data_IF_391592729479
#
_entry.id   IF_391592729479
#
_cell.length_a   1.000
_cell.length_b   1.000
_cell.length_c   1.000
_cell.angle_alpha   90.00
_cell.angle_beta   90.00
_cell.angle_gamma   90.00
#
_symmetry.space_group_name_H-M   'P 1'
#
loop_
_entity.id
_entity.type
_entity.pdbx_description
1 polymer ?
#
# COMPACT_ATOMS: atom_id res chain seq x y z
N UNK A 1 -24.76 -0.35 -23.11
CA UNK A 1 -24.58 -0.23 -22.07
C UNK A 1 -23.19 0.40 -22.09
N UNK A 2 -22.98 1.42 -21.18
CA UNK A 2 -21.63 1.83 -20.78
C UNK A 2 -20.43 0.76 -20.35
N UNK A 3 -19.37 1.08 -20.76
CA UNK A 3 -18.41 0.83 -20.08
C UNK A 3 -18.27 1.17 -18.32
N UNK A 4 -18.48 0.36 -17.10
CA UNK A 4 -18.20 0.89 -16.20
C UNK A 4 -16.54 1.32 -15.40
N UNK A 5 -16.55 2.69 -15.10
CA UNK A 5 -15.48 2.97 -14.73
C UNK A 5 -15.65 3.54 -13.70
N UNK A 6 -13.92 3.26 -12.81
CA UNK A 6 -14.27 3.56 -10.75
C UNK A 6 -14.05 5.16 -11.00
N UNK A 7 -15.08 5.37 -10.04
CA UNK A 7 -15.16 6.70 -9.69
C UNK A 7 -13.83 7.84 -8.53
N UNK A 8 -14.06 8.79 -8.11
CA UNK A 8 -12.32 9.03 -7.56
C UNK A 8 -12.67 8.15 -5.84
N UNK A 9 -13.68 8.21 -5.47
CA UNK A 9 -13.84 7.41 -4.12
C UNK A 9 -13.20 6.26 -4.49
N UNK A 10 -13.47 5.43 -5.60
CA UNK A 10 -12.88 4.17 -5.19
C UNK A 10 -12.20 4.10 -5.71
N UNK A 11 -10.69 4.37 -6.86
CA UNK A 11 -9.91 5.14 -6.87
C UNK A 11 -8.83 5.33 -5.38
N UNK A 12 -9.29 6.49 -4.76
CA UNK A 12 -8.45 6.83 -3.55
C UNK A 12 -8.64 5.10 -2.42
N UNK A 13 -10.23 4.63 -2.27
CA UNK A 13 -10.30 3.60 -1.49
C UNK A 13 -9.17 2.49 -1.67
N UNK A 14 -8.61 2.38 -2.94
CA UNK A 14 -8.34 1.15 -3.70
C UNK A 14 -6.61 1.46 -3.28
N UNK A 15 -6.13 2.67 -3.41
CA UNK A 15 -4.76 3.31 -3.37
C UNK A 15 -4.72 3.26 -1.64
N UNK A 16 -5.58 3.37 -1.12
CA UNK A 16 -5.63 3.50 0.73
C UNK A 16 -5.14 1.92 0.83
N UNK A 17 -6.27 1.67 0.57
CA UNK A 17 -5.97 -0.26 1.00
C UNK A 17 -4.66 -0.76 0.86
N UNK A 18 -4.19 -0.34 -0.92
CA UNK A 18 -2.70 -1.00 -1.72
C UNK A 18 -2.16 -0.54 -0.63
N UNK A 19 -1.58 0.83 -0.09
CA UNK A 19 -1.02 1.79 0.31
C UNK A 19 -0.40 0.75 2.01
N UNK A 20 -1.94 0.16 2.69
CA UNK A 20 -1.93 -0.44 4.01
C UNK A 20 -1.24 -1.40 3.68
N UNK A 21 -1.65 -2.09 2.95
CA UNK A 21 -0.88 -3.84 2.50
C UNK A 21 0.37 -3.55 2.67
N UNK A 22 0.75 -2.31 1.92
CA UNK A 22 2.25 -2.46 1.53
C UNK A 22 3.14 -2.12 2.78
N UNK A 23 2.75 -1.17 4.12
CA UNK A 23 2.88 -0.18 4.79
C UNK A 23 3.29 -1.16 6.23
N UNK A 24 1.93 -1.85 5.90
CA UNK A 24 1.71 -2.57 7.71
C UNK A 24 2.62 -3.58 8.03
N UNK A 25 2.46 -3.82 8.96
CA UNK A 25 3.71 -4.86 9.70
C UNK A 25 2.88 -5.78 10.59
N UNK A 26 2.55 -6.98 10.67
CA UNK A 26 2.24 -7.77 11.48
C UNK A 26 2.05 -9.05 11.69
N UNK A 27 2.72 -9.76 12.56
CA UNK A 27 2.55 -11.40 12.18
C UNK A 27 1.71 -12.43 11.80
N UNK A 28 0.28 -11.77 12.13
CA UNK A 28 -0.79 -12.43 11.00
C UNK A 28 -1.21 -12.23 9.87
N UNK A 29 -0.93 -11.42 9.25
CA UNK A 29 -1.66 -10.76 7.88
C UNK A 29 -0.27 -10.13 7.25
N UNK A 30 0.86 -9.95 7.29
CA UNK A 30 2.26 -9.32 6.03
C UNK A 30 2.02 -10.44 5.23
N UNK A 31 2.10 -11.88 5.11
CA UNK A 31 2.32 -12.55 3.91
C UNK A 31 1.41 -12.07 2.79
N UNK A 32 -0.28 -12.24 3.64
CA UNK A 32 -1.13 -11.83 2.62
C UNK A 32 -1.40 -10.39 2.08
N UNK A 33 -0.81 -9.70 3.02
CA UNK A 33 -0.86 -8.21 2.61
C UNK A 33 0.44 -8.43 1.28
N UNK A 34 1.35 -8.64 1.62
CA UNK A 34 2.26 -8.60 0.07
C UNK A 34 1.95 -9.48 -0.59
N UNK A 35 1.36 -10.83 -0.74
CA UNK A 35 0.56 -10.98 -1.88
C UNK A 35 -0.75 -10.17 -2.51
N UNK A 36 -1.58 -9.23 -2.28
CA UNK A 36 -2.51 -8.35 -1.96
C UNK A 36 -2.01 -7.67 -3.26
N UNK A 37 -0.43 -7.09 -2.46
CA UNK A 37 0.04 -5.58 -3.07
C UNK A 37 0.90 -5.85 -4.37
N UNK A 38 1.27 -7.39 -4.89
CA UNK A 38 2.25 -7.83 -6.12
C UNK A 38 0.63 -8.35 -6.71
N UNK A 39 -0.03 -8.81 -6.23
CA UNK A 39 -1.39 -8.56 -7.25
C UNK A 39 -2.03 -7.40 -7.53
N UNK A 40 -2.02 -6.40 -7.56
CA UNK A 40 -2.84 -5.34 -7.61
C UNK A 40 -1.35 -4.13 -8.24
N UNK A 41 -0.30 -4.57 -8.21
CA UNK A 41 0.68 -4.13 -8.91
C UNK A 41 1.36 -4.67 -10.25
N UNK A 42 1.26 -3.98 -11.58
CA UNK A 42 1.28 -4.38 -12.88
C UNK A 42 2.59 -3.46 -13.63
N UNK A 43 4.01 -4.31 -13.84
CA UNK A 43 4.93 -3.45 -14.59
C UNK A 43 6.05 -2.95 -13.54
N UNK A 44 6.58 -2.25 -13.97
CA UNK A 44 7.71 -1.63 -12.87
C UNK A 44 6.77 -1.11 -11.47
N UNK A 45 5.73 -0.94 -10.56
CA UNK A 45 5.71 -1.04 -9.50
C UNK A 45 6.32 -2.36 -8.74
N UNK A 46 6.31 -3.54 -9.76
CA UNK A 46 6.59 -4.79 -9.06
C UNK A 46 7.85 -4.84 -8.45
N UNK A 47 8.89 -4.22 -9.33
CA UNK A 47 10.37 -3.85 -8.99
C UNK A 47 10.46 -2.90 -7.71
N UNK A 48 9.72 -1.95 -7.59
CA UNK A 48 9.33 -0.94 -6.58
C UNK A 48 8.99 -1.35 -5.38
N UNK A 49 7.84 -2.56 -5.55
CA UNK A 49 7.57 -3.14 -4.23
C UNK A 49 8.57 -3.94 -3.88
N UNK A 50 9.62 -4.52 -5.03
CA UNK A 50 10.19 -5.60 -4.59
C UNK A 50 11.84 -4.49 -3.54
N UNK A 51 12.14 -3.53 -3.97
CA UNK A 51 12.84 -2.47 -3.72
C UNK A 51 12.34 -1.76 -2.01
N UNK A 52 11.06 -1.84 -2.45
CA UNK A 52 10.92 -1.06 -1.09
C UNK A 52 10.89 -2.25 0.13
N UNK A 53 10.51 -3.63 0.19
CA UNK A 53 10.26 -4.40 0.70
C UNK A 53 11.75 -5.26 0.85
N UNK A 54 12.68 -5.09 0.32
CA UNK A 54 14.22 -5.66 0.56
C UNK A 54 14.92 -4.39 1.30
N UNK A 55 14.37 -3.08 1.33
CA UNK A 55 15.00 -2.50 2.79
C UNK A 55 14.70 -3.03 4.06
N UNK A 56 15.99 -3.52 5.12
CA UNK A 56 15.81 -3.38 6.10
C UNK A 56 14.67 -3.07 6.90
N UNK A 57 14.48 -1.90 7.24
CA UNK A 57 13.56 -0.99 7.89
C UNK A 57 12.20 -1.33 7.41
N UNK A 58 12.05 -1.78 5.91
CA UNK A 58 10.74 -2.31 5.30
C UNK A 58 10.30 -4.02 5.19
N UNK A 59 11.51 -4.61 6.17
CA UNK A 59 11.10 -6.62 5.47
C UNK A 59 10.25 -6.92 7.04
N UNK A 60 9.37 -7.19 6.31
CA UNK A 60 8.11 -7.69 7.66
C UNK A 60 9.29 -8.84 7.91
N UNK A 61 9.38 -9.34 7.31
CA UNK A 61 10.18 -10.82 8.14
C UNK A 61 11.37 -10.95 8.53
N UNK A 62 11.95 -9.71 8.46
CA UNK A 62 13.37 -9.81 9.44
C UNK A 62 13.23 -8.83 10.38
N UNK A 63 12.07 -7.73 10.50
CA UNK A 63 11.50 -7.17 11.48
C UNK A 63 11.02 -8.27 12.55
N UNK A 64 10.32 -8.97 12.33
CA UNK A 64 8.94 -9.78 12.96
C UNK A 64 10.32 -10.98 13.30
N UNK A 65 11.66 -11.25 12.78
CA UNK A 65 12.10 -12.47 13.02
C UNK A 65 13.09 -11.74 14.33
N UNK A 66 13.80 -10.68 14.24
CA UNK A 66 14.13 -10.03 15.48
C UNK A 66 13.28 -9.79 16.59
N UNK A 67 12.05 -9.27 16.38
CA UNK A 67 11.07 -9.12 17.27
C UNK A 67 9.62 -9.29 16.86
N UNK A 68 9.38 -10.69 17.19
CA UNK A 68 8.32 -11.60 16.76
C UNK A 68 7.15 -10.64 17.21
N UNK A 69 6.79 -9.50 18.30
CA UNK A 69 5.45 -8.85 18.81
C UNK A 69 5.92 -7.21 18.00
N UNK A 70 6.43 -7.43 17.11
CA UNK A 70 6.53 -5.87 16.02
C UNK A 70 5.23 -5.50 15.16
N UNK A 71 4.73 -4.74 15.34
CA UNK A 71 3.23 -3.79 15.18
C UNK A 71 3.62 -2.72 14.22
N UNK A 72 3.61 -2.27 12.92
CA UNK A 72 3.57 -1.33 12.17
C UNK A 72 2.22 -1.08 11.74
N UNK A 73 1.42 0.25 12.13
CA UNK A 73 0.45 0.41 11.75
C UNK A 73 0.20 1.56 10.86
N UNK A 74 -0.54 1.65 9.70
CA UNK A 74 -0.89 2.72 8.70
C UNK A 74 -1.87 3.04 8.99
N UNK A 75 -1.89 5.05 9.03
CA UNK A 75 -3.24 5.43 9.49
C UNK A 75 -3.78 6.93 8.48
N UNK A 76 -4.36 6.46 7.39
CA UNK A 76 -4.44 8.24 6.59
C UNK A 76 -4.98 8.91 6.98
N UNK A 77 -4.00 10.20 6.51
CA UNK A 77 -4.48 11.39 6.64
C UNK A 77 -5.29 12.30 5.52
N UNK A 78 -4.71 12.27 4.31
CA UNK A 78 -5.04 12.95 3.51
C UNK A 78 -5.50 12.15 2.25
N UNK A 79 -6.18 12.03 1.04
CA UNK A 79 -6.28 11.68 -0.18
C UNK A 79 -6.40 13.07 -1.13
N UNK A 80 -5.74 13.19 -2.14
CA UNK A 80 -5.96 14.15 -2.88
C UNK A 80 -5.65 13.69 -4.31
N UNK A 81 -6.94 13.97 -5.70
CA UNK A 81 -6.50 13.36 -6.99
C UNK A 81 -6.07 14.64 -7.11
N UNK A 82 -4.48 14.49 -7.84
CA UNK A 82 -4.23 15.21 -8.95
C UNK A 82 -4.36 15.50 -10.29
N UNK A 83 -4.92 13.98 -10.81
CA UNK A 83 -5.41 14.27 -12.02
C UNK A 83 -6.54 13.03 -11.84
N UNK A 84 -7.12 12.35 -12.67
CA UNK A 84 -8.26 11.42 -13.00
C UNK A 84 -7.58 9.79 -12.42
N UNK A 85 -5.80 10.12 -13.09
CA UNK A 85 -5.67 8.37 -12.46
C UNK A 85 -3.76 8.29 -11.84
N UNK A 86 -4.16 9.80 -10.99
CA UNK A 86 -2.86 10.04 -10.07
C UNK A 86 -3.29 10.70 -8.97
N UNK A 87 -2.92 9.90 -7.93
CA UNK A 87 -3.84 10.35 -6.42
C UNK A 87 -2.30 10.78 -5.50
N UNK A 88 -2.09 12.23 -4.90
CA UNK A 88 -0.99 11.90 -3.41
C UNK A 88 -2.12 10.86 -2.15
N UNK A 89 -1.68 10.82 -1.81
CA UNK A 89 -2.02 10.04 0.08
C UNK A 89 -1.20 10.77 0.70
N UNK A 90 -1.22 11.34 2.08
CA UNK A 90 -0.79 11.49 2.86
C UNK A 90 -1.60 10.56 4.43
N UNK A 91 -0.23 9.40 4.88
CA UNK A 91 -0.65 8.54 5.37
C UNK A 91 0.64 8.92 6.96
N UNK A 92 0.46 8.46 8.05
CA UNK A 92 1.32 8.02 9.40
C UNK A 92 1.48 6.61 8.72
N UNK A 93 2.86 6.07 9.74
CA UNK A 93 3.70 4.59 9.96
C UNK A 93 3.69 4.88 11.96
N UNK A 94 2.99 3.93 12.32
CA UNK A 94 3.58 3.81 14.13
C UNK A 94 3.84 2.81 14.43
N UNK A 95 5.26 2.84 14.56
CA UNK A 95 5.60 1.51 14.74
C UNK A 95 5.72 0.98 16.37
N UNK A 96 5.76 -0.22 16.92
CA UNK A 96 5.80 -0.94 18.23
C UNK A 96 6.83 -1.99 18.01
N UNK A 97 8.14 -1.66 18.02
CA UNK A 97 8.95 -2.55 18.04
C UNK A 97 8.99 -3.54 19.30
N UNK A 98 7.98 -3.47 20.49
CA UNK A 98 8.03 -4.58 21.62
C UNK A 98 7.33 -3.89 22.92
N UNK A 99 7.02 -4.78 23.97
CA UNK A 99 6.13 -3.91 24.78
C UNK A 99 6.71 -3.03 25.74
N UNK A 100 7.98 -2.84 25.81
CA UNK A 100 9.16 -2.32 26.39
C UNK A 100 9.77 -0.89 25.77
N UNK A 101 10.01 -0.99 24.14
CA UNK A 101 10.20 -0.04 23.19
C UNK A 101 8.91 1.11 23.32
N UNK A 102 9.55 2.21 23.37
CA UNK A 102 8.86 3.43 22.67
C UNK A 102 8.38 3.48 21.15
N UNK A 103 7.15 3.86 21.09
CA UNK A 103 6.33 3.54 19.94
C UNK A 103 6.97 4.88 18.79
N UNK A 104 7.12 4.77 17.52
CA UNK A 104 8.01 5.92 16.65
C UNK A 104 6.53 6.11 15.87
N UNK A 105 6.17 7.31 15.69
CA UNK A 105 5.78 7.51 14.72
C UNK A 105 6.14 8.66 13.16
N UNK A 106 6.12 8.02 12.35
CA UNK A 106 6.75 9.23 10.60
C UNK A 106 5.71 9.06 9.84
N UNK A 107 5.61 10.22 9.23
CA UNK A 107 4.71 10.75 8.38
C UNK A 107 5.28 10.52 6.83
N UNK A 108 4.47 10.13 5.91
CA UNK A 108 5.14 10.14 4.06
C UNK A 108 3.74 10.70 3.49
N UNK A 109 3.97 11.08 2.34
CA UNK A 109 2.98 10.68 0.89
C UNK A 109 3.73 10.26 0.05
N UNK A 110 3.16 9.60 -0.80
CA UNK A 110 2.90 8.81 -1.90
C UNK A 110 1.61 9.28 -2.83
N UNK A 111 2.52 9.14 -4.23
CA UNK A 111 1.95 9.55 -4.99
C UNK A 111 1.63 8.41 -5.81
N UNK A 112 0.68 8.21 -6.89
CA UNK A 112 0.83 6.87 -7.52
C UNK A 112 -0.15 7.27 -8.71
N UNK A 113 0.16 6.41 -9.58
CA UNK A 113 -0.87 6.24 -10.36
C UNK A 113 -1.68 4.95 -11.08
N UNK A 114 -2.75 5.03 -11.11
CA UNK A 114 -3.68 3.76 -11.55
C UNK A 114 -3.81 3.96 -13.15
N UNK A 115 -3.64 2.08 -13.01
CA UNK A 115 -4.52 1.70 -14.29
C UNK A 115 -5.69 0.85 -13.79
N UNK A 116 -6.71 0.98 -14.77
CA UNK A 116 -7.40 -0.30 -14.69
C UNK A 116 -7.29 -1.34 -15.69
N UNK A 117 -7.70 -2.75 -15.35
CA UNK A 117 -7.18 -3.74 -16.20
C UNK A 117 -8.37 -4.11 -15.79
N UNK A 118 -8.61 -4.69 -17.44
CA UNK A 118 -9.75 -5.78 -17.34
C UNK A 118 -9.76 -7.21 -17.37
N UNK A 119 -10.50 -7.70 -16.39
CA UNK A 119 -9.79 -9.41 -16.22
C UNK A 119 -10.30 -10.09 -17.08
N UNK A 120 -9.14 -10.68 -16.97
CA UNK A 120 -9.03 -11.78 -18.41
C UNK A 120 -10.09 -13.88 -17.70
N UNK A 121 -10.10 -13.17 -16.59
CA UNK A 121 -11.10 -14.95 -15.91
C UNK A 121 -11.53 -14.61 -15.10
N UNK A 122 -13.19 -15.37 -14.61
CA UNK A 122 -13.76 -14.80 -13.56
C UNK A 122 -12.96 -14.79 -12.31
N UNK A 123 -11.89 -15.74 -11.88
CA UNK A 123 -11.14 -15.85 -11.05
C UNK A 123 -10.04 -14.07 -10.39
N UNK A 124 -9.89 -13.90 -11.53
CA UNK A 124 -8.94 -11.85 -11.82
C UNK A 124 -10.21 -11.28 -11.44
N UNK A 125 -12.11 -10.91 -11.65
CA UNK A 125 -12.41 -10.00 -11.49
C UNK A 125 -13.29 -10.83 -9.72
N UNK A 126 -13.03 -11.79 -9.33
CA UNK A 126 -12.99 -11.94 -8.31
C UNK A 126 -12.00 -11.01 -7.25
N UNK A 127 -11.12 -11.36 -7.66
CA UNK A 127 -9.92 -11.31 -7.01
C UNK A 127 -9.86 -9.80 -6.95
N UNK A 128 -9.77 -8.95 -7.89
CA UNK A 128 -9.96 -7.98 -7.94
C UNK A 128 -10.75 -7.22 -8.45
N UNK A 129 -12.55 -6.71 -8.28
CA UNK A 129 -13.33 -6.24 -8.73
C UNK A 129 -13.23 -4.94 -9.35
N UNK A 130 -12.73 -3.99 -8.84
CA UNK A 130 -12.26 -2.94 -9.32
C UNK A 130 -11.86 -3.05 -10.75
N UNK A 131 -10.67 -3.47 -11.15
CA UNK A 131 -9.76 -4.15 -12.22
C UNK A 131 -8.79 -2.97 -11.77
N UNK A 132 -8.94 -1.93 -10.73
CA UNK A 132 -7.77 -1.32 -10.57
C UNK A 132 -6.33 -1.59 -9.81
N UNK A 133 -5.01 -1.39 -10.61
CA UNK A 133 -3.70 -1.20 -10.09
C UNK A 133 -2.88 -0.19 -10.43
N UNK A 134 -2.03 -0.40 -9.35
CA UNK A 134 -1.06 0.75 -9.09
C UNK A 134 -0.07 0.41 -10.54
N UNK A 135 0.17 1.69 -11.28
CA UNK A 135 0.94 1.38 -12.38
C UNK A 135 2.90 2.12 -12.33
N UNK A 136 2.72 2.94 -11.27
CA UNK A 136 3.96 3.68 -10.68
C UNK A 136 3.50 4.65 -9.53
N UNK A 137 4.61 4.62 -8.32
CA UNK A 137 4.46 4.63 -7.25
C UNK A 137 5.92 5.83 -6.53
N UNK A 138 5.67 6.64 -6.16
CA UNK A 138 6.76 7.13 -5.06
C UNK A 138 6.35 8.03 -4.00
N UNK A 139 7.21 7.66 -3.17
CA UNK A 139 7.08 7.39 -1.23
C UNK A 139 7.80 8.72 -1.28
N UNK A 140 7.63 9.74 -0.30
CA UNK A 140 8.63 10.74 0.12
C UNK A 140 8.33 10.83 1.60
N UNK A 141 9.41 11.28 2.88
CA UNK A 141 9.08 11.77 4.20
C UNK A 141 8.25 12.65 4.10
N UNK A 142 7.21 12.77 4.55
CA UNK A 142 6.24 14.44 5.21
C UNK A 142 6.92 14.86 6.81
N UNK A 143 6.25 15.97 6.61
CA UNK A 143 6.45 16.29 8.12
C UNK A 143 5.11 15.87 9.05
N UNK A 144 5.38 15.83 10.42
CA UNK A 144 4.27 15.67 11.08
C UNK A 144 4.07 16.74 11.76
N UNK A 145 2.98 17.29 11.36
CA UNK A 145 2.00 18.89 11.29
C UNK A 145 0.94 18.41 12.13
#
# INVERSE_FOLDING_TARGET
GGTWTPDADMKAASLSDWTQALTEVNSATWERSIAKVTLLSVGTPRDQVRDYLNRPANQPALLLKDKPSYVREFQLRSVNAISDNVILIRYTLTSWPGPDSPKSVQAYALTATLATLKPETRADALANPTGLVVSNFNIAQDSLQ
#
